data_IF_327121206663
#
_entry.id   IF_327121206663
#
_cell.length_a   1.000
_cell.length_b   1.000
_cell.length_c   1.000
_cell.angle_alpha   90.00
_cell.angle_beta   90.00
_cell.angle_gamma   90.00
#
_symmetry.space_group_name_H-M   'P 1'
#
loop_
_entity.id
_entity.type
_entity.pdbx_description
1 polymer ?
#
# COMPACT_ATOMS: atom_id res chain seq x y z
N UNK A 1 -2.17 24.87 20.58
CA UNK A 1 -1.94 23.68 19.55
C UNK A 1 -2.79 22.77 20.24
N UNK A 2 -3.71 22.23 19.49
CA UNK A 2 -5.20 21.48 19.84
C UNK A 2 -4.35 19.95 19.45
N UNK A 3 -4.55 19.16 20.93
CA UNK A 3 -3.94 17.90 20.92
C UNK A 3 -4.97 16.62 19.83
N UNK A 4 -4.93 16.41 19.02
CA UNK A 4 -5.31 15.51 17.68
C UNK A 4 -4.53 13.74 18.64
N UNK A 5 -4.22 13.60 19.78
CA UNK A 5 -3.69 12.41 19.84
C UNK A 5 -4.36 11.24 20.85
N UNK A 6 -5.12 11.98 21.91
CA UNK A 6 -5.99 10.94 22.18
C UNK A 6 -7.54 10.37 21.51
N UNK A 7 -7.51 9.93 20.26
CA UNK A 7 -8.37 8.63 19.79
C UNK A 7 -8.34 7.71 21.27
N UNK A 8 -8.92 8.05 21.97
CA UNK A 8 -9.29 7.11 23.50
C UNK A 8 -10.27 5.57 23.00
N UNK A 9 -9.25 5.19 22.07
CA UNK A 9 -10.20 3.88 21.77
C UNK A 9 -10.49 3.53 22.95
N UNK A 10 -12.24 2.98 23.07
CA UNK A 10 -12.34 1.90 23.84
C UNK A 10 -12.03 0.82 23.51
N UNK A 11 -11.45 -0.29 24.25
CA UNK A 11 -11.03 -1.00 24.43
C UNK A 11 -11.75 -2.01 23.19
N UNK A 12 -10.57 -2.35 21.61
CA UNK A 12 -11.11 -3.76 20.90
C UNK A 12 -12.10 -4.63 21.09
N UNK A 13 -11.86 -5.40 22.36
CA UNK A 13 -12.60 -6.12 23.04
C UNK A 13 -13.43 -5.98 24.13
N UNK A 14 -13.54 -4.53 24.76
CA UNK A 14 -14.26 -3.76 25.80
C UNK A 14 -14.42 -2.43 25.68
N UNK A 15 -15.76 -1.78 25.71
CA UNK A 15 -16.86 -2.68 25.70
C UNK A 15 -17.76 -3.22 24.73
N UNK A 16 -18.45 -3.55 24.84
CA UNK A 16 -19.23 -4.46 23.33
C UNK A 16 -19.54 -3.40 22.48
N UNK A 17 -19.64 -3.15 21.23
CA UNK A 17 -20.37 -2.69 20.46
C UNK A 17 -21.91 -2.02 21.05
N UNK A 18 -21.70 -0.84 19.73
CA UNK A 18 -23.23 0.00 20.70
C UNK A 18 -23.65 0.45 19.90
N UNK A 19 -25.52 0.50 19.91
CA UNK A 19 -25.79 1.83 18.92
C UNK A 19 -25.43 3.24 19.06
N UNK A 20 -25.01 4.05 18.04
CA UNK A 20 -24.89 5.35 18.04
C UNK A 20 -25.72 6.10 18.76
N UNK A 21 -27.36 5.51 18.47
CA UNK A 21 -28.20 6.59 18.92
C UNK A 21 -29.00 6.07 20.25
N UNK A 22 -29.18 5.28 20.69
CA UNK A 22 -29.90 4.53 21.97
C UNK A 22 -28.70 4.02 22.95
N UNK A 23 -27.38 3.87 22.42
CA UNK A 23 -26.07 3.23 23.80
C UNK A 23 -26.42 2.14 23.88
N UNK A 24 -27.53 1.31 23.43
CA UNK A 24 -27.84 -0.02 24.15
C UNK A 24 -26.72 -0.93 23.36
N UNK A 25 -25.94 -1.73 24.07
CA UNK A 25 -25.30 -3.05 23.86
C UNK A 25 -25.94 -3.82 22.85
N UNK A 26 -25.13 -4.02 21.46
CA UNK A 26 -25.66 -4.84 20.59
C UNK A 26 -25.04 -6.09 20.75
N UNK A 27 -25.98 -7.43 20.93
CA UNK A 27 -25.86 -8.93 21.30
C UNK A 27 -24.48 -9.22 20.35
N UNK A 28 -24.03 -10.15 20.17
CA UNK A 28 -22.87 -11.05 19.37
C UNK A 28 -23.60 -11.54 17.74
N UNK A 29 -25.07 -11.76 17.72
CA UNK A 29 -25.72 -12.12 16.84
C UNK A 29 -26.00 -10.54 16.17
N UNK A 30 -25.86 -9.62 16.37
CA UNK A 30 -26.13 -7.93 16.04
C UNK A 30 -24.95 -7.99 15.14
N UNK A 31 -23.96 -8.48 15.62
CA UNK A 31 -22.34 -7.85 15.58
C UNK A 31 -21.79 -8.42 14.21
N UNK A 32 -22.77 -9.02 13.22
CA UNK A 32 -22.48 -9.21 11.98
C UNK A 32 -22.88 -8.77 11.06
N UNK A 33 -22.40 -7.30 10.82
CA UNK A 33 -23.13 -6.12 9.89
C UNK A 33 -23.85 -6.55 8.94
N UNK A 34 -23.05 -7.67 7.81
CA UNK A 34 -24.15 -7.84 6.95
C UNK A 34 -25.41 -8.81 7.33
N UNK A 35 -24.91 -10.02 7.96
CA UNK A 35 -26.43 -10.38 8.36
C UNK A 35 -27.65 -9.55 8.75
N UNK A 36 -27.06 -8.87 9.80
CA UNK A 36 -27.62 -8.34 10.82
C UNK A 36 -28.52 -7.01 10.38
N UNK A 37 -27.62 -6.57 9.36
CA UNK A 37 -28.24 -5.11 8.40
C UNK A 37 -29.24 -5.77 7.57
N UNK A 38 -28.95 -6.86 6.82
CA UNK A 38 -30.35 -7.44 5.80
C UNK A 38 -31.73 -7.87 6.71
N UNK A 39 -30.91 -8.74 7.98
CA UNK A 39 -31.89 -9.39 8.63
C UNK A 39 -33.07 -8.34 8.96
N UNK A 40 -32.46 -6.94 10.02
CA UNK A 40 -33.38 -5.86 10.35
C UNK A 40 -33.79 -4.53 9.47
N UNK A 41 -33.83 -5.28 8.02
CA UNK A 41 -33.59 -4.25 7.32
C UNK A 41 -32.95 -2.82 7.29
N UNK A 42 -31.69 -2.96 7.97
CA UNK A 42 -30.50 -1.61 7.68
C UNK A 42 -31.25 -0.42 9.21
N UNK A 43 -32.04 -1.40 9.96
CA UNK A 43 -32.71 -0.47 11.42
C UNK A 43 -32.23 -1.05 12.46
N UNK A 44 -31.93 -0.18 13.50
CA UNK A 44 -31.15 -0.96 15.20
C UNK A 44 -32.67 -2.00 15.37
N UNK A 45 -32.63 -2.90 16.03
CA UNK A 45 -33.74 -3.66 16.57
C UNK A 45 -34.25 -3.31 17.75
N UNK A 46 -33.47 -2.00 18.81
CA UNK A 46 -33.95 -1.42 19.92
C UNK A 46 -34.94 -0.11 19.33
N UNK A 47 -34.09 0.98 19.00
CA UNK A 47 -34.38 2.24 18.39
C UNK A 47 -35.27 2.43 16.88
N UNK A 48 -34.83 1.34 15.68
CA UNK A 48 -35.47 1.72 15.16
C UNK A 48 -34.55 2.33 14.11
N UNK A 49 -33.65 3.38 14.33
CA UNK A 49 -33.29 4.53 13.56
C UNK A 49 -32.44 3.67 12.71
N UNK A 50 -32.07 4.43 11.46
CA UNK A 50 -31.42 3.54 10.75
C UNK A 50 -29.64 3.34 10.44
N UNK A 51 -29.46 2.55 10.11
CA UNK A 51 -27.42 1.64 9.94
C UNK A 51 -27.10 2.24 8.70
N UNK A 52 -26.16 2.90 8.76
CA UNK A 52 -25.42 3.42 7.42
C UNK A 52 -25.32 2.27 6.90
N UNK A 53 -25.30 2.23 5.43
CA UNK A 53 -24.83 1.24 4.53
C UNK A 53 -23.20 0.45 4.15
N UNK A 54 -22.46 2.08 4.75
CA UNK A 54 -20.91 1.51 4.72
C UNK A 54 -20.45 0.07 5.68
N UNK A 55 -21.21 -0.53 6.60
CA UNK A 55 -20.63 -1.25 7.47
C UNK A 55 -21.20 -2.65 6.81
N UNK A 56 -21.84 -2.81 6.63
CA UNK A 56 -22.53 -4.20 5.06
C UNK A 56 -21.16 -4.41 4.32
N UNK A 57 -21.20 -2.99 3.56
CA UNK A 57 -20.49 -3.02 2.26
C UNK A 57 -19.03 -3.31 2.63
N UNK A 58 -18.30 -2.85 3.92
CA UNK A 58 -17.05 -2.88 4.29
C UNK A 58 -16.55 -4.13 4.14
N UNK A 59 -17.43 -5.21 5.31
CA UNK A 59 -17.40 -6.52 5.41
C UNK A 59 -17.96 -7.18 4.46
N UNK A 60 -18.89 -7.01 3.88
CA UNK A 60 -19.02 -7.64 2.12
C UNK A 60 -18.17 -7.86 1.67
N UNK A 61 -17.16 -6.64 1.24
CA UNK A 61 -15.79 -6.24 0.54
C UNK A 61 -14.34 -6.96 1.07
N UNK A 62 -14.30 -6.68 2.60
CA UNK A 62 -13.42 -8.13 3.20
C UNK A 62 -13.79 -9.13 2.78
N UNK A 63 -15.04 -9.78 2.98
CA UNK A 63 -15.23 -11.22 2.45
C UNK A 63 -14.89 -11.63 1.16
N UNK A 64 -15.21 -10.80 0.46
CA UNK A 64 -15.11 -11.43 -0.95
C UNK A 64 -13.32 -11.06 -1.45
N UNK A 65 -12.96 -10.29 -0.88
CA UNK A 65 -11.57 -10.39 -1.37
C UNK A 65 -10.64 -11.14 -0.14
N UNK A 66 -10.94 -11.68 1.00
CA UNK A 66 -10.58 -12.50 1.00
C UNK A 66 -10.99 -14.43 0.34
N UNK A 67 -12.34 -14.57 0.14
CA UNK A 67 -12.81 -15.43 -0.48
C UNK A 67 -11.64 -15.71 -2.03
N UNK A 68 -12.07 -14.54 -3.14
CA UNK A 68 -11.64 -14.39 -4.01
C UNK A 68 -9.80 -15.14 -3.80
N UNK A 69 -9.07 -14.09 -3.04
CA UNK A 69 -7.74 -15.16 -3.02
C UNK A 69 -7.60 -16.12 -2.20
N UNK A 70 -7.96 -16.87 -1.44
CA UNK A 70 -8.36 -18.29 -0.86
C UNK A 70 -8.86 -19.12 -2.24
N UNK A 71 -9.68 -18.70 -3.24
CA UNK A 71 -9.96 -19.79 -4.40
C UNK A 71 -9.20 -19.82 -5.42
N UNK A 72 -8.33 -18.43 -5.40
CA UNK A 72 -6.67 -18.49 -6.60
C UNK A 72 -5.76 -18.74 -5.86
N UNK A 73 -5.33 -18.79 -4.80
CA UNK A 73 -3.81 -19.54 -4.33
C UNK A 73 -4.13 -20.19 -3.26
N UNK A 74 -5.00 -21.19 -2.74
CA UNK A 74 -5.12 -22.02 -1.97
C UNK A 74 -4.47 -21.46 -0.61
N UNK A 75 -4.59 -22.83 0.34
CA UNK A 75 -4.24 -22.55 1.51
C UNK A 75 -2.66 -22.06 1.71
N UNK A 76 -1.94 -21.12 1.43
CA UNK A 76 -0.83 -21.01 1.14
C UNK A 76 -0.10 -19.60 1.88
N UNK A 77 0.96 -19.63 2.28
CA UNK A 77 1.63 -18.44 2.94
C UNK A 77 1.65 -17.19 2.41
N UNK A 78 1.84 -17.01 0.93
CA UNK A 78 1.28 -15.88 0.25
C UNK A 78 0.17 -15.79 0.04
N UNK A 79 -0.95 -16.87 0.21
CA UNK A 79 -2.71 -16.35 0.32
C UNK A 79 -2.79 -15.64 1.40
N UNK A 80 -2.04 -15.99 2.97
CA UNK A 80 -2.08 -14.93 4.17
C UNK A 80 -1.71 -13.63 3.93
N UNK A 81 -0.80 -13.55 3.65
CA UNK A 81 -0.11 -12.19 3.19
C UNK A 81 -0.75 -11.39 2.29
N UNK A 82 -1.75 -11.67 0.91
CA UNK A 82 -2.01 -11.21 -0.08
C UNK A 82 -3.53 -10.82 0.96
N UNK A 83 -4.45 -12.06 1.73
CA UNK A 83 -5.28 -11.25 2.86
C UNK A 83 -5.01 -10.31 3.07
N UNK A 84 -3.66 -10.16 4.15
CA UNK A 84 -3.24 -9.21 4.70
C UNK A 84 -3.28 -7.67 4.54
N UNK A 85 -2.64 -8.00 3.14
CA UNK A 85 -2.46 -6.45 2.37
C UNK A 85 -3.53 -6.12 1.86
N UNK A 86 -4.53 -6.86 1.18
CA UNK A 86 -5.97 -6.74 0.43
C UNK A 86 -6.51 -5.97 1.70
N UNK A 87 -6.56 -7.01 3.35
CA UNK A 87 -7.83 -5.97 4.25
C UNK A 87 -7.00 -4.73 4.21
N UNK A 88 -5.66 -4.68 4.86
CA UNK A 88 -4.97 -3.25 4.64
C UNK A 88 -5.18 -2.35 3.63
N UNK A 89 -5.43 -2.71 2.73
CA UNK A 89 -5.86 -1.74 1.63
C UNK A 89 -6.95 -0.89 1.26
N UNK A 90 -7.67 -2.11 1.61
CA UNK A 90 -9.27 -1.77 1.81
C UNK A 90 -9.62 -0.98 3.23
N UNK A 91 -9.25 -1.16 4.50
CA UNK A 91 -9.35 -0.19 5.55
C UNK A 91 -7.90 1.30 5.04
N UNK A 92 -7.08 1.45 4.39
CA UNK A 92 -6.38 2.58 3.69
C UNK A 92 -7.51 3.13 2.40
N UNK A 93 -8.26 2.29 2.01
CA UNK A 93 -8.91 2.87 1.01
C UNK A 93 -10.84 3.93 1.40
N UNK A 94 -10.98 3.38 2.51
CA UNK A 94 -11.97 3.54 3.02
C UNK A 94 -11.82 4.90 3.78
N UNK A 95 -10.41 4.45 4.34
CA UNK A 95 -10.27 6.20 4.98
C UNK A 95 -9.88 7.10 4.70
N UNK A 96 -9.60 7.09 3.63
CA UNK A 96 -9.15 7.98 2.43
C UNK A 96 -9.97 8.39 1.61
N UNK A 97 -11.43 7.43 1.00
CA UNK A 97 -12.49 8.40 1.04
C UNK A 97 -13.60 8.71 1.82
N UNK A 98 -13.12 8.85 3.47
CA UNK A 98 -13.78 9.76 4.37
C UNK A 98 -12.92 10.93 5.04
N UNK A 99 -11.77 10.86 5.16
CA UNK A 99 -10.46 11.97 5.75
C UNK A 99 -9.77 12.42 4.28
N UNK A 100 -9.81 11.99 3.49
CA UNK A 100 -8.81 12.57 2.08
C UNK A 100 -7.02 12.68 3.16
N UNK A 101 -7.33 11.83 3.68
CA UNK A 101 -5.59 11.83 5.09
C UNK A 101 -5.17 10.25 4.74
N UNK A 102 -4.06 10.23 4.34
CA UNK A 102 -3.19 9.02 4.99
C UNK A 102 -2.58 8.50 6.13
N UNK A 103 -3.09 7.76 7.05
CA UNK A 103 -2.60 7.68 7.91
C UNK A 103 -0.80 6.81 8.43
N UNK A 104 0.03 7.31 8.85
CA UNK A 104 1.08 7.14 8.81
C UNK A 104 1.72 5.83 9.17
N UNK A 105 0.33 5.30 10.28
CA UNK A 105 0.66 4.08 10.83
C UNK A 105 0.40 3.30 10.15
N UNK A 106 -0.32 3.50 9.41
CA UNK A 106 -0.59 2.22 8.14
C UNK A 106 0.32 1.97 7.11
N UNK A 107 0.23 3.37 6.58
CA UNK A 107 1.54 3.42 5.26
C UNK A 107 2.83 3.25 5.38
N UNK A 108 3.38 3.58 6.78
CA UNK A 108 4.89 3.23 7.02
C UNK A 108 4.97 1.42 6.87
N UNK A 109 4.54 0.80 7.83
CA UNK A 109 4.39 -0.51 7.67
C UNK A 109 4.25 -1.38 6.18
N UNK A 110 3.70 -0.87 5.85
CA UNK A 110 3.20 -1.28 4.58
C UNK A 110 4.16 -0.52 3.51
N UNK A 111 4.74 0.18 3.44
CA UNK A 111 5.86 0.48 2.67
C UNK A 111 7.24 0.03 3.08
N UNK A 112 7.69 -0.22 4.65
CA UNK A 112 8.88 -1.06 5.21
C UNK A 112 8.41 -2.38 4.12
N UNK A 113 7.06 -3.25 4.47
CA UNK A 113 6.93 -4.28 4.10
C UNK A 113 7.26 -4.75 2.59
N UNK A 114 6.97 -4.07 2.17
CA UNK A 114 6.69 -3.86 0.73
C UNK A 114 8.88 -4.27 0.21
N UNK A 115 8.91 -2.51 0.40
CA UNK A 115 10.54 -2.92 0.30
C UNK A 115 11.60 -3.64 0.62
N UNK A 116 11.03 -4.76 1.89
CA UNK A 116 12.02 -5.58 1.99
C UNK A 116 11.38 -7.16 1.52
N UNK A 117 10.27 -7.08 1.01
CA UNK A 117 9.69 -8.31 -0.11
C UNK A 117 10.34 -8.15 -1.18
N UNK A 118 10.26 -6.58 -1.81
CA UNK A 118 10.70 -6.37 -3.21
C UNK A 118 12.45 -6.57 -2.67
N UNK A 119 13.39 -6.16 -1.67
CA UNK A 119 14.36 -6.36 -1.32
C UNK A 119 14.93 -8.38 -1.66
N UNK A 120 14.41 -9.09 -0.99
CA UNK A 120 14.22 -10.28 -0.61
C UNK A 120 13.74 -10.97 -2.59
N UNK A 121 12.96 -10.48 -3.23
CA UNK A 121 13.26 -10.88 -4.52
C UNK A 121 13.55 -10.56 -5.71
N UNK A 122 14.11 -9.39 -5.89
CA UNK A 122 15.35 -8.53 -6.98
C UNK A 122 16.53 -8.90 -6.87
N UNK A 123 16.78 -9.52 -5.42
CA UNK A 123 18.68 -9.65 -5.53
C UNK A 123 19.57 -8.52 -5.29
N UNK A 124 19.05 -7.44 -5.14
CA UNK A 124 19.42 -5.96 -4.91
C UNK A 124 20.42 -5.04 -5.73
N UNK A 125 20.47 -6.17 -6.80
CA UNK A 125 21.86 -5.77 -8.10
C UNK A 125 21.80 -4.26 -8.25
N UNK A 126 20.39 -3.43 -8.50
CA UNK A 126 20.57 -2.29 -9.21
C UNK A 126 20.86 -1.49 -7.78
N UNK A 127 20.62 -1.84 -6.69
CA UNK A 127 20.55 -0.87 -5.19
C UNK A 127 22.03 -1.27 -5.66
N UNK A 128 22.65 -2.06 -4.97
CA UNK A 128 23.86 -2.02 -4.89
C UNK A 128 25.08 -1.50 -5.78
N UNK A 129 25.02 -1.18 -7.06
CA UNK A 129 25.52 -0.69 -8.04
C UNK A 129 25.36 0.86 -7.83
N UNK A 130 24.18 1.00 -7.23
CA UNK A 130 23.67 2.66 -6.99
C UNK A 130 24.47 2.68 -5.74
N UNK A 131 24.64 2.20 -5.06
CA UNK A 131 25.70 2.30 -3.70
C UNK A 131 26.48 2.28 -4.14
N UNK A 132 27.19 1.75 -5.41
CA UNK A 132 28.90 1.39 -5.04
C UNK A 132 29.00 3.35 -5.89
N UNK A 133 28.76 3.44 -6.86
CA UNK A 133 28.69 4.95 -7.82
C UNK A 133 27.75 5.82 -7.03
N UNK A 134 27.22 5.87 -5.94
CA UNK A 134 27.30 6.69 -4.61
C UNK A 134 28.92 6.98 -4.20
N UNK A 135 29.24 6.19 -3.66
CA UNK A 135 30.24 5.65 -3.49
C UNK A 135 32.02 6.11 -3.84
N UNK A 136 32.24 5.84 -5.68
CA UNK A 136 32.96 6.33 -6.25
C UNK A 136 32.54 8.21 -6.58
N UNK A 137 31.27 8.52 -6.89
CA UNK A 137 30.96 9.87 -7.78
C UNK A 137 30.53 10.63 -6.39
N UNK A 138 30.48 10.34 -5.40
CA UNK A 138 29.98 10.83 -4.03
C UNK A 138 28.23 11.00 -4.13
N UNK A 139 28.09 10.97 -2.83
CA UNK A 139 26.34 11.01 -2.42
C UNK A 139 25.83 12.43 -3.39
N UNK A 140 26.13 13.49 -3.53
CA UNK A 140 25.84 14.35 -4.75
C UNK A 140 25.61 14.11 -5.97
N UNK A 141 26.09 12.92 -6.19
CA UNK A 141 26.04 12.85 -7.49
C UNK A 141 24.73 11.48 -7.94
N UNK A 142 24.21 11.03 -6.49
CA UNK A 142 23.05 10.70 -7.08
C UNK A 142 21.68 10.83 -7.45
N UNK A 143 21.49 12.17 -7.09
CA UNK A 143 20.14 12.60 -7.48
C UNK A 143 20.18 12.57 -9.20
N UNK A 144 21.51 13.21 -9.37
CA UNK A 144 21.53 13.15 -11.23
C UNK A 144 21.80 12.05 -11.74
N UNK A 145 22.22 10.66 -11.24
CA UNK A 145 22.39 9.47 -11.60
C UNK A 145 20.99 9.08 -11.70
N UNK A 146 20.42 9.09 -10.66
CA UNK A 146 18.77 8.42 -11.05
C UNK A 146 17.85 9.55 -11.57
N UNK A 147 18.15 10.26 -12.45
CA UNK A 147 17.36 11.08 -13.14
C UNK A 147 18.10 10.56 -14.70
N UNK A 148 18.93 10.20 -15.08
CA UNK A 148 19.58 9.87 -16.22
C UNK A 148 19.25 8.52 -16.24
N UNK A 149 19.19 7.83 -15.14
CA UNK A 149 18.66 6.00 -15.30
C UNK A 149 17.48 6.32 -15.25
N UNK A 150 16.61 6.79 -15.16
CA UNK A 150 14.64 6.95 -15.34
C UNK A 150 14.54 7.37 -16.54
N UNK A 151 15.12 8.51 -16.96
CA UNK A 151 15.02 9.17 -18.87
C UNK A 151 15.31 7.98 -19.64
N UNK A 152 16.56 7.31 -19.03
CA UNK A 152 16.92 6.15 -20.15
C UNK A 152 16.14 5.02 -20.20
N UNK A 153 15.03 4.60 -18.87
CA UNK A 153 14.30 2.96 -18.78
C UNK A 153 12.91 4.01 -19.51
N UNK A 154 12.37 5.71 -19.61
CA UNK A 154 11.45 6.23 -20.64
C UNK A 154 11.63 5.39 -21.88
N UNK A 155 12.95 6.19 -22.12
CA UNK A 155 13.27 6.09 -23.35
C UNK A 155 13.12 4.77 -24.15
N UNK A 156 13.69 4.26 -23.20
CA UNK A 156 13.74 2.03 -23.53
C UNK A 156 12.51 1.68 -23.95
N UNK A 157 11.33 1.91 -22.71
CA UNK A 157 10.31 1.74 -22.59
C UNK A 157 9.01 1.46 -23.64
N UNK A 158 9.42 3.22 -24.28
CA UNK A 158 8.64 3.54 -24.93
C UNK A 158 9.08 3.32 -26.63
N UNK A 159 10.78 3.17 -26.61
CA UNK A 159 11.10 2.15 -28.20
C UNK A 159 10.30 0.95 -28.21
N UNK A 160 10.57 -0.07 -26.94
CA UNK A 160 10.59 -1.24 -26.76
C UNK A 160 8.69 -1.47 -26.72
N UNK A 161 8.12 -0.59 -26.61
CA UNK A 161 6.44 -0.45 -26.54
C UNK A 161 6.22 -0.12 -28.10
N UNK A 162 6.66 1.10 -28.73
CA UNK A 162 6.40 1.06 -29.80
C UNK A 162 7.41 -0.16 -31.09
N UNK A 163 7.73 -0.95 -30.75
CA UNK A 163 8.58 -2.39 -31.19
C UNK A 163 7.43 -3.28 -30.81
N UNK A 164 6.62 -3.45 -29.99
CA UNK A 164 5.68 -4.16 -29.22
C UNK A 164 6.61 -5.85 -28.67
N UNK A 165 7.54 -5.05 -28.25
CA UNK A 165 8.34 -5.98 -27.53
C UNK A 165 7.98 -5.79 -25.97
N UNK A 166 7.83 -6.83 -25.08
CA UNK A 166 7.52 -6.42 -23.87
C UNK A 166 9.26 -6.97 -23.42
N UNK A 167 10.17 -6.07 -23.30
CA UNK A 167 11.17 -5.94 -22.37
C UNK A 167 11.10 -5.58 -20.85
N UNK A 168 11.38 -6.22 -19.88
CA UNK A 168 11.61 -5.83 -18.78
C UNK A 168 12.97 -5.25 -18.51
N UNK A 169 13.30 -4.03 -18.54
CA UNK A 169 14.46 -3.20 -18.61
C UNK A 169 14.67 -3.24 -16.80
N UNK A 170 16.11 -3.88 -16.45
CA UNK A 170 16.63 -3.86 -15.36
C UNK A 170 17.02 -2.27 -15.39
N UNK A 171 17.29 -1.66 -14.16
CA UNK A 171 17.47 -0.36 -13.97
C UNK A 171 19.22 -0.27 -14.40
N UNK A 172 19.98 -1.02 -14.10
CA UNK A 172 21.07 -1.38 -13.92
C UNK A 172 22.00 -0.30 -15.29
N UNK A 173 21.66 -0.60 -16.50
CA UNK A 173 21.75 -0.14 -17.76
C UNK A 173 21.81 1.52 -17.76
N UNK A 174 20.54 2.23 -17.72
CA UNK A 174 20.10 3.50 -16.80
C UNK A 174 21.22 3.90 -16.16
N UNK A 175 21.75 3.27 -15.48
CA UNK A 175 22.82 3.87 -14.00
C UNK A 175 24.44 3.88 -14.92
N UNK A 176 24.53 2.80 -15.64
CA UNK A 176 25.63 2.85 -16.02
C UNK A 176 25.43 3.94 -17.04
N UNK A 177 25.13 3.99 -18.13
CA UNK A 177 24.62 5.40 -18.85
C UNK A 177 24.80 6.62 -17.96
N UNK A 178 24.08 6.98 -16.81
CA UNK A 178 24.34 7.74 -15.92
C UNK A 178 25.58 8.60 -15.72
N UNK A 179 26.18 7.39 -14.79
CA UNK A 179 27.66 7.46 -14.20
C UNK A 179 28.40 7.72 -15.93
N UNK A 180 28.94 7.11 -16.66
CA UNK A 180 29.20 7.56 -17.45
C UNK A 180 29.21 8.87 -18.32
N UNK A 181 28.02 9.74 -18.58
CA UNK A 181 27.67 10.87 -18.67
C UNK A 181 28.71 11.92 -17.49
N UNK A 182 28.08 11.46 -16.38
CA UNK A 182 28.79 12.30 -15.33
C UNK A 182 30.41 12.46 -14.97
N UNK A 183 31.24 11.09 -15.16
CA UNK A 183 32.52 11.22 -15.80
C UNK A 183 33.11 11.64 -16.88
N UNK A 184 32.22 11.93 -17.79
CA UNK A 184 32.63 12.29 -19.04
C UNK A 184 32.69 14.24 -19.05
N UNK A 185 30.99 14.20 -18.61
CA UNK A 185 31.23 16.07 -17.70
C UNK A 185 32.48 16.34 -17.11
N UNK A 186 32.09 15.63 -16.04
CA UNK A 186 33.42 16.20 -15.09
C UNK A 186 34.72 16.25 -15.97
N UNK A 187 35.48 15.58 -16.95
CA UNK A 187 36.38 15.32 -17.65
C UNK A 187 36.34 16.85 -18.78
N UNK A 188 35.44 17.15 -19.22
CA UNK A 188 34.99 18.39 -20.06
C UNK A 188 35.34 19.57 -19.47
N UNK A 189 34.87 19.49 -17.82
CA UNK A 189 35.29 21.11 -17.15
C UNK A 189 36.47 21.32 -17.02
N UNK A 190 37.14 20.00 -16.81
CA UNK A 190 38.90 19.81 -16.15
C UNK A 190 39.93 20.08 -17.11
N UNK A 191 39.22 20.60 -18.59
CA UNK A 191 40.21 21.00 -19.36
C UNK A 191 40.19 22.92 -19.82
#
# INVERSE_FOLDING_TARGET
MQTWIEIRLPGLAHPPSRCPHCATALRWRHNVPVLSWLWLRGRCAFCAAPIAARYPLVEAATGALCAGIAVLYGPTLLALALMGLAAMLLVLACFDLEHLLLPDCLTLPLLWAGLLANAAGLGLGDAKLLAALGAWLGWQALPALLLAAGLWGVAAGLLARWRRRAALQPLGPGLAFGAALIVAGAGLMAR
#
